data_IF_386084286207
#
_entry.id   IF_386084286207
#
_cell.length_a   1.000
_cell.length_b   1.000
_cell.length_c   1.000
_cell.angle_alpha   90.00
_cell.angle_beta   90.00
_cell.angle_gamma   90.00
#
_symmetry.space_group_name_H-M   'P 1'
#
loop_
_entity.id
_entity.type
_entity.pdbx_description
1 polymer ?
#
# COMPACT_ATOMS: atom_id res chain seq x y z
N UNK A 1 -14.22 11.85 9.20
CA UNK A 1 -14.47 11.78 10.32
C UNK A 1 -15.82 12.48 11.13
N UNK A 2 -16.44 11.48 11.54
CA UNK A 2 -17.71 12.70 12.55
C UNK A 2 -17.02 13.32 13.40
N UNK A 3 -17.11 14.56 13.75
CA UNK A 3 -16.53 15.01 14.78
C UNK A 3 -17.52 14.39 16.45
N UNK A 4 -17.08 13.45 16.78
CA UNK A 4 -17.82 13.34 18.66
C UNK A 4 -17.87 14.64 19.15
N UNK A 5 -19.13 15.42 19.50
CA UNK A 5 -19.28 16.64 20.63
C UNK A 5 -18.30 16.12 21.68
N UNK A 6 -18.22 17.55 22.44
CA UNK A 6 -17.16 17.44 23.60
C UNK A 6 -17.31 16.73 24.98
N UNK A 7 -18.70 15.69 24.94
CA UNK A 7 -18.54 14.81 26.08
C UNK A 7 -18.15 13.41 26.14
N UNK A 8 -17.78 13.52 24.45
CA UNK A 8 -17.09 12.01 24.47
C UNK A 8 -16.20 11.87 24.39
N UNK A 9 -14.67 12.71 24.24
CA UNK A 9 -13.50 13.06 24.78
C UNK A 9 -13.17 11.62 25.80
N UNK A 10 -12.60 11.25 25.47
CA UNK A 10 -12.02 9.73 25.81
C UNK A 10 -10.45 10.46 26.87
N UNK A 11 -10.07 11.50 25.94
CA UNK A 11 -8.37 12.12 26.26
C UNK A 11 -8.48 13.48 26.89
N UNK A 12 -7.38 13.89 28.10
CA UNK A 12 -7.33 15.24 28.10
C UNK A 12 -7.33 16.05 27.40
N UNK A 13 -8.20 17.47 27.00
CA UNK A 13 -8.52 17.80 26.25
C UNK A 13 -6.45 19.31 27.26
N UNK A 14 -6.05 19.14 25.83
CA UNK A 14 -5.02 20.36 25.63
C UNK A 14 -5.61 21.53 25.32
N UNK A 15 -5.03 22.73 26.70
CA UNK A 15 -5.37 23.89 26.34
C UNK A 15 -4.62 24.56 25.39
N UNK A 16 -5.62 25.42 24.68
CA UNK A 16 -5.18 25.68 23.13
C UNK A 16 -3.78 26.75 23.27
N UNK A 17 -3.48 27.22 24.24
CA UNK A 17 -2.22 28.01 25.08
C UNK A 17 -1.23 26.84 24.88
N UNK A 18 -1.11 25.71 24.74
CA UNK A 18 -0.31 24.54 25.72
C UNK A 18 0.37 23.57 23.79
N UNK A 19 -0.84 23.89 23.22
CA UNK A 19 -0.70 23.40 21.49
C UNK A 19 0.60 23.60 20.92
N UNK A 20 1.09 24.58 20.75
CA UNK A 20 2.19 24.88 20.03
C UNK A 20 3.67 23.92 20.84
N UNK A 21 3.47 23.81 22.21
CA UNK A 21 4.42 22.93 22.48
C UNK A 21 4.50 21.84 22.46
N UNK A 22 2.86 21.14 22.87
CA UNK A 22 2.98 19.91 22.59
C UNK A 22 3.08 19.10 21.27
N UNK A 23 2.64 20.35 19.82
CA UNK A 23 2.86 19.55 18.54
C UNK A 23 4.62 19.41 18.01
N UNK A 24 5.27 20.43 19.14
CA UNK A 24 7.02 20.34 18.54
C UNK A 24 7.62 19.24 20.12
N UNK A 25 7.03 19.11 20.71
CA UNK A 25 7.36 17.65 21.42
C UNK A 25 6.94 16.09 21.25
N UNK A 26 5.70 16.11 20.21
CA UNK A 26 5.09 14.82 19.27
C UNK A 26 6.11 14.87 17.74
N UNK A 27 6.57 16.11 17.51
CA UNK A 27 7.60 16.10 16.73
C UNK A 27 8.65 15.65 16.81
N UNK A 28 8.56 15.95 17.66
CA UNK A 28 10.35 15.29 18.49
C UNK A 28 10.14 13.52 18.71
N UNK A 29 9.48 13.30 19.02
CA UNK A 29 8.67 11.98 19.58
C UNK A 29 8.71 11.02 18.41
N UNK A 30 8.09 12.00 17.09
CA UNK A 30 7.63 10.87 16.08
C UNK A 30 9.58 10.90 14.99
N UNK A 31 9.57 11.74 15.07
CA UNK A 31 11.51 11.67 14.52
C UNK A 31 12.32 10.44 15.17
N UNK A 32 12.19 10.77 16.76
CA UNK A 32 12.86 9.52 17.59
C UNK A 32 12.45 8.17 17.41
N UNK A 33 11.30 7.90 17.24
CA UNK A 33 10.29 6.58 17.20
C UNK A 33 10.56 6.19 15.65
N UNK A 34 10.17 7.17 14.52
CA UNK A 34 9.97 6.51 13.33
C UNK A 34 11.05 6.95 12.18
N UNK A 35 12.17 7.52 12.44
CA UNK A 35 12.32 8.09 11.37
C UNK A 35 13.84 6.93 10.48
N UNK A 36 13.76 6.40 11.43
CA UNK A 36 14.77 5.17 11.14
C UNK A 36 14.51 3.56 10.90
N UNK A 37 13.15 3.06 10.97
CA UNK A 37 12.50 2.19 11.41
C UNK A 37 12.19 1.49 9.83
N UNK A 38 12.62 0.13 9.70
CA UNK A 38 11.72 -0.21 8.14
C UNK A 38 11.27 -1.51 8.82
N UNK A 39 10.76 -2.19 8.03
CA UNK A 39 10.28 -3.17 8.58
C UNK A 39 11.09 -4.42 7.55
N UNK A 40 11.61 -5.71 8.70
CA UNK A 40 12.22 -6.16 8.15
C UNK A 40 12.06 -7.37 8.82
N UNK A 41 10.76 -8.25 8.21
CA UNK A 41 10.70 -9.79 8.64
C UNK A 41 11.58 -10.79 7.84
N UNK A 42 11.68 -11.55 8.25
CA UNK A 42 13.26 -12.80 7.52
C UNK A 42 11.78 -13.89 6.87
N UNK A 43 10.63 -13.51 7.86
CA UNK A 43 9.47 -14.78 7.40
C UNK A 43 8.45 -14.16 7.06
N UNK A 44 7.43 -13.21 6.41
CA UNK A 44 6.19 -12.69 6.96
C UNK A 44 5.15 -13.53 6.31
N UNK A 45 3.86 -13.76 7.73
CA UNK A 45 2.58 -14.46 7.53
C UNK A 45 1.95 -13.70 6.37
N UNK A 46 1.64 -14.06 5.31
CA UNK A 46 0.96 -13.66 4.48
C UNK A 46 -0.26 -14.60 4.28
N UNK A 47 -1.22 -13.55 4.40
CA UNK A 47 -2.74 -14.82 4.29
C UNK A 47 -3.43 -14.67 3.22
N UNK A 48 -4.17 -15.74 2.86
CA UNK A 48 -4.76 -15.75 1.37
C UNK A 48 -6.48 -15.51 1.39
N UNK A 49 -7.01 -14.48 1.11
CA UNK A 49 -8.21 -14.13 1.17
C UNK A 49 -8.75 -14.26 -0.43
N UNK A 50 -9.80 -15.32 -0.04
CA UNK A 50 -10.98 -15.49 -1.43
C UNK A 50 -12.15 -14.78 -0.82
N UNK A 51 -12.73 -14.37 -1.86
CA UNK A 51 -14.03 -13.60 -1.74
C UNK A 51 -14.75 -13.79 -2.94
N UNK A 52 -16.24 -14.19 -2.93
CA UNK A 52 -17.09 -14.72 -4.18
C UNK A 52 -17.91 -13.78 -3.67
N UNK A 53 -17.73 -12.36 -4.47
CA UNK A 53 -19.85 -11.94 -4.98
C UNK A 53 -20.69 -12.39 -5.55
N UNK A 54 -22.04 -12.00 -4.95
CA UNK A 54 -23.39 -12.84 -5.96
C UNK A 54 -23.37 -11.86 -7.09
N UNK A 55 -22.68 -11.05 -7.44
CA UNK A 55 -22.76 -10.45 -8.90
C UNK A 55 -21.25 -10.74 -9.83
N UNK A 56 -20.85 -11.73 -9.26
CA UNK A 56 -19.80 -12.86 -10.46
C UNK A 56 -18.22 -12.06 -10.92
N UNK A 57 -17.14 -11.33 -9.63
CA UNK A 57 -16.17 -11.47 -9.76
C UNK A 57 -15.05 -11.76 -8.62
N UNK A 58 -14.41 -13.07 -8.90
CA UNK A 58 -14.02 -13.04 -7.25
C UNK A 58 -12.67 -12.60 -7.17
N UNK A 59 -12.77 -11.92 -5.79
CA UNK A 59 -11.64 -11.30 -5.12
C UNK A 59 -10.66 -12.60 -4.94
N UNK A 60 -9.09 -12.63 -5.68
CA UNK A 60 -8.33 -13.18 -4.78
C UNK A 60 -7.43 -12.22 -4.54
N UNK A 61 -7.15 -12.09 -3.28
CA UNK A 61 -5.62 -11.10 -2.32
C UNK A 61 -5.12 -12.08 -1.45
N UNK A 62 -3.72 -11.37 -1.39
CA UNK A 62 -2.73 -12.15 -0.69
C UNK A 62 -1.83 -10.91 -0.18
N UNK A 63 -2.25 -10.90 1.35
CA UNK A 63 -1.48 -9.75 2.21
C UNK A 63 -0.81 -9.93 3.16
N UNK A 64 0.35 -9.42 3.33
CA UNK A 64 1.01 -9.45 4.58
C UNK A 64 0.62 -8.87 5.89
N UNK A 65 0.04 -10.19 6.77
CA UNK A 65 -0.42 -9.88 8.14
C UNK A 65 0.56 -9.37 8.75
N UNK A 66 1.49 -9.89 9.32
CA UNK A 66 2.52 -8.91 10.02
C UNK A 66 2.99 -7.68 9.94
N UNK A 67 3.11 -7.22 8.27
CA UNK A 67 3.29 -5.70 8.05
C UNK A 67 1.48 -5.04 8.16
N UNK A 68 0.43 -5.49 7.96
CA UNK A 68 -0.42 -5.28 8.46
C UNK A 68 -0.68 -5.34 9.86
N UNK A 69 0.02 -5.72 10.80
CA UNK A 69 -0.09 -5.93 12.58
C UNK A 69 0.70 -4.70 12.97
N UNK A 70 1.66 -3.88 12.35
CA UNK A 70 3.21 -3.23 12.76
C UNK A 70 2.69 -1.90 13.16
N UNK A 71 3.47 -1.66 14.18
CA UNK A 71 2.75 -0.83 15.11
C UNK A 71 3.59 1.04 14.11
N UNK A 72 4.65 0.36 13.16
CA UNK A 72 5.12 1.88 13.03
C UNK A 72 4.63 2.28 12.04
N UNK A 73 3.51 1.78 11.32
CA UNK A 73 3.20 2.45 9.98
C UNK A 73 3.33 3.82 9.80
N UNK A 74 2.96 4.43 10.60
CA UNK A 74 3.29 5.85 10.65
C UNK A 74 4.98 6.51 9.86
N UNK A 75 5.65 5.66 9.81
CA UNK A 75 6.78 5.39 9.46
C UNK A 75 6.83 5.23 7.96
N UNK A 76 5.82 5.09 6.91
CA UNK A 76 5.30 4.74 5.70
C UNK A 76 4.16 5.06 5.46
N UNK A 77 3.67 6.19 5.67
CA UNK A 77 2.35 6.64 5.29
C UNK A 77 2.09 7.07 4.23
N UNK A 78 2.77 7.13 3.13
CA UNK A 78 2.70 6.84 1.57
C UNK A 78 1.94 5.52 0.84
N UNK A 79 0.98 5.32 0.47
CA UNK A 79 0.63 4.60 -0.18
C UNK A 79 0.48 4.20 -1.60
N UNK A 80 1.22 3.50 -2.19
CA UNK A 80 1.80 3.18 -3.30
C UNK A 80 0.25 1.60 -4.36
N UNK A 81 0.05 2.59 -4.85
CA UNK A 81 -0.98 1.48 -5.47
C UNK A 81 -0.90 1.24 -7.33
N UNK A 82 -0.72 0.13 -7.69
CA UNK A 82 -0.05 0.07 -8.78
C UNK A 82 -1.25 -1.26 -9.36
N UNK A 83 -1.64 -0.73 -10.46
CA UNK A 83 -2.81 -1.02 -11.42
C UNK A 83 -2.62 -1.62 -12.77
N UNK A 84 -2.36 -2.82 -13.13
CA UNK A 84 -2.26 -3.22 -14.21
C UNK A 84 -3.65 -4.09 -14.55
N UNK A 85 -3.98 -3.56 -15.82
CA UNK A 85 -4.92 -4.63 -16.32
C UNK A 85 -4.62 -5.25 -17.40
N UNK A 86 -5.48 -6.81 -17.09
CA UNK A 86 -4.98 -7.71 -18.34
C UNK A 86 -6.38 -7.98 -18.64
N UNK A 87 -6.89 -7.73 -19.51
CA UNK A 87 -8.13 -8.35 -20.02
C UNK A 87 -8.05 -9.20 -20.96
N UNK A 88 -8.63 -10.51 -20.87
CA UNK A 88 -8.46 -11.88 -21.72
C UNK A 88 -9.34 -11.20 -22.93
N UNK A 89 -9.68 -9.78 -23.78
CA UNK A 89 -10.25 -9.86 -24.71
C UNK A 89 -9.35 -8.58 -25.12
N UNK A 90 -8.69 -7.98 -24.41
CA UNK A 90 -8.02 -6.43 -25.20
C UNK A 90 -6.37 -6.53 -25.19
N UNK A 91 -5.82 -7.43 -24.66
CA UNK A 91 -4.39 -7.88 -24.76
C UNK A 91 -3.63 -8.52 -25.89
N UNK A 92 -3.82 -7.31 -27.33
CA UNK A 92 -3.56 -7.81 -28.42
C UNK A 92 -3.43 -9.20 -28.80
N UNK A 93 -3.70 -10.19 -28.49
CA UNK A 93 -4.18 -11.67 -28.80
C UNK A 93 -2.91 -12.32 -28.00
N UNK A 94 -2.10 -11.56 -26.30
CA UNK A 94 -1.11 -12.11 -25.86
C UNK A 94 -1.29 -13.21 -25.15
N UNK A 95 -0.80 -14.97 -25.00
CA UNK A 95 -1.01 -15.17 -24.25
C UNK A 95 -1.13 -15.21 -22.53
N UNK A 96 -2.06 -16.07 -22.22
CA UNK A 96 -1.76 -15.89 -20.50
C UNK A 96 0.02 -16.21 -19.80
N UNK A 97 0.39 -16.70 -20.50
CA UNK A 97 2.08 -17.39 -19.89
C UNK A 97 2.53 -15.70 -20.36
N UNK A 98 2.63 -15.14 -22.14
CA UNK A 98 2.91 -13.86 -22.12
C UNK A 98 2.82 -12.70 -20.88
N UNK A 99 1.47 -12.79 -20.72
CA UNK A 99 1.09 -11.64 -19.30
C UNK A 99 1.24 -12.00 -18.18
N UNK A 100 1.68 -13.06 -17.90
CA UNK A 100 2.27 -13.77 -16.16
C UNK A 100 3.54 -13.33 -16.42
N UNK A 101 4.53 -13.09 -17.30
CA UNK A 101 5.83 -12.87 -17.97
C UNK A 101 6.16 -11.11 -17.66
N UNK A 102 5.62 -10.35 -17.95
CA UNK A 102 5.27 -9.24 -18.47
C UNK A 102 4.70 -8.73 -17.02
N UNK A 103 3.80 -8.92 -16.24
CA UNK A 103 4.01 -8.97 -14.98
C UNK A 103 4.73 -8.97 -13.98
N UNK A 104 5.30 -10.14 -14.17
CA UNK A 104 6.97 -11.05 -13.19
C UNK A 104 8.37 -9.22 -13.30
N UNK A 105 8.13 -8.66 -14.82
CA UNK A 105 9.38 -8.24 -15.17
C UNK A 105 8.55 -6.78 -14.61
N UNK A 106 7.85 -6.55 -14.99
CA UNK A 106 6.88 -5.21 -14.06
C UNK A 106 7.36 -5.02 -12.49
N UNK A 107 6.77 -5.49 -11.93
CA UNK A 107 6.95 -6.34 -10.59
C UNK A 107 9.01 -6.10 -10.53
N UNK A 108 9.71 -6.62 -11.36
CA UNK A 108 11.10 -7.03 -10.62
C UNK A 108 12.20 -5.30 -11.07
N UNK A 109 11.05 -4.72 -12.04
CA UNK A 109 11.38 -3.01 -12.64
C UNK A 109 11.44 -1.89 -11.32
N UNK A 110 9.82 -2.48 -10.37
CA UNK A 110 9.87 -1.74 -9.62
C UNK A 110 10.59 -2.43 -8.20
N UNK A 111 10.60 -3.45 -8.30
CA UNK A 111 11.53 -3.92 -6.54
C UNK A 111 12.78 -3.53 -6.51
N UNK A 112 13.44 -3.92 -7.79
CA UNK A 112 14.99 -3.18 -8.07
C UNK A 112 15.20 -2.16 -7.36
N UNK A 113 14.12 -1.19 -7.89
CA UNK A 113 14.59 0.25 -7.79
C UNK A 113 13.89 0.25 -5.96
N UNK A 114 12.75 0.07 -5.93
CA UNK A 114 11.93 0.49 -4.31
C UNK A 114 12.04 -0.52 -3.15
N UNK A 115 13.39 -0.73 -2.92
CA UNK A 115 13.98 -1.87 -1.59
C UNK A 115 13.11 -1.80 -0.49
N UNK A 116 12.57 -2.98 0.08
CA UNK A 116 11.91 -3.01 1.21
C UNK A 116 13.01 -1.86 2.66
N UNK A 117 14.41 -2.63 2.89
CA UNK A 117 15.48 -1.77 3.45
C UNK A 117 16.02 0.15 2.81
N UNK A 118 14.86 0.31 1.75
CA UNK A 118 14.86 1.66 1.71
C UNK A 118 14.12 2.27 2.18
N UNK A 119 12.86 1.82 2.72
CA UNK A 119 11.32 2.37 3.12
C UNK A 119 10.58 1.77 2.01
N UNK A 120 10.51 0.79 1.10
CA UNK A 120 9.45 0.49 0.50
C UNK A 120 8.62 -0.86 0.77
N UNK A 121 8.03 -0.95 1.57
CA UNK A 121 7.76 -2.51 1.93
C UNK A 121 5.92 -2.99 0.79
N UNK A 122 6.20 -4.32 0.41
CA UNK A 122 5.37 -4.72 -0.29
C UNK A 122 3.93 -5.55 1.11
N UNK A 123 2.79 -4.65 0.63
CA UNK A 123 1.61 -4.65 2.03
C UNK A 123 1.38 -5.93 1.29
N UNK A 124 0.93 -5.96 -0.09
CA UNK A 124 0.60 -7.40 -0.97
C UNK A 124 -0.59 -6.80 -2.23
N UNK A 125 -0.94 -8.03 -2.67
CA UNK A 125 -1.45 -7.89 -4.20
C UNK A 125 -3.13 -8.53 -3.72
N UNK A 126 -3.96 -8.22 -5.03
CA UNK A 126 -5.23 -8.11 -5.32
C UNK A 126 -5.79 -8.35 -6.60
N UNK A 127 -6.07 -9.57 -7.11
CA UNK A 127 -6.43 -9.80 -8.08
C UNK A 127 -8.17 -9.68 -8.45
N UNK A 128 -8.41 -9.32 -9.14
CA UNK A 128 -9.95 -8.65 -9.30
C UNK A 128 -10.37 -8.48 -10.70
N UNK A 129 -11.74 -9.00 -11.80
CA UNK A 129 -11.99 -8.69 -12.74
C UNK A 129 -11.52 -8.22 -13.74
N UNK A 130 -9.76 -9.37 -13.86
CA UNK A 130 -9.17 -8.82 -15.15
C UNK A 130 -8.09 -7.32 -14.85
N UNK A 131 -7.96 -7.16 -13.17
CA UNK A 131 -7.16 -6.46 -13.24
C UNK A 131 -6.23 -7.29 -11.63
N UNK A 132 -4.66 -6.31 -11.63
CA UNK A 132 -3.74 -6.81 -10.20
C UNK A 132 -3.81 -5.56 -9.88
N UNK A 133 -3.67 -5.53 -8.66
CA UNK A 133 -3.76 -3.92 -7.49
C UNK A 133 -2.08 -4.48 -6.77
N UNK A 134 -1.07 -3.86 -6.91
CA UNK A 134 -0.24 -4.18 -5.98
C UNK A 134 -0.16 -2.80 -5.31
N UNK A 135 0.14 -3.28 -3.58
CA UNK A 135 0.10 -2.37 -2.26
C UNK A 135 1.51 -2.41 -2.06
N UNK A 136 2.21 -0.97 -2.19
CA UNK A 136 3.60 -0.93 -1.57
C UNK A 136 3.29 0.19 -0.07
N UNK A 137 3.42 0.32 0.71
CA UNK A 137 3.87 0.94 2.05
C UNK A 137 5.08 1.62 1.60
N UNK A 138 5.23 2.89 1.75
CA UNK A 138 6.22 3.80 0.97
C UNK A 138 6.49 5.23 2.47
N UNK A 139 7.94 4.88 2.94
CA UNK A 139 8.46 6.77 3.91
C UNK A 139 8.20 7.71 2.89
N UNK A 140 8.31 7.91 1.25
CA UNK A 140 7.88 9.07 0.59
C UNK A 140 7.65 8.73 -0.58
N UNK A 141 6.91 10.06 -1.34
CA UNK A 141 6.20 9.61 -2.56
C UNK A 141 7.26 9.93 -4.03
N UNK A 142 8.29 10.49 -3.74
CA UNK A 142 8.58 11.24 -4.86
C UNK A 142 9.32 10.64 -5.82
N UNK A 143 10.33 9.41 -5.37
CA UNK A 143 11.03 8.41 -6.16
C UNK A 143 10.19 7.37 -6.40
N UNK A 144 9.25 6.88 -5.63
CA UNK A 144 7.93 6.01 -6.43
C UNK A 144 7.14 6.36 -7.47
N UNK A 145 7.17 7.68 -7.77
CA UNK A 145 6.41 8.44 -8.53
C UNK A 145 6.97 8.69 -9.60
N UNK A 146 8.61 8.75 -9.98
CA UNK A 146 9.43 8.91 -10.59
C UNK A 146 9.59 7.44 -11.33
N UNK A 147 9.46 6.79 -10.81
CA UNK A 147 9.88 5.23 -11.15
C UNK A 147 8.60 4.81 -11.79
N UNK A 148 7.34 4.76 -11.29
CA UNK A 148 6.28 3.99 -12.30
C UNK A 148 5.95 4.89 -13.13
N UNK A 149 6.03 6.43 -13.18
CA UNK A 149 6.27 6.80 -14.11
C UNK A 149 7.04 6.53 -15.80
N UNK A 150 8.23 6.37 -15.10
CA UNK A 150 9.05 5.76 -16.27
C UNK A 150 8.42 3.83 -16.59
N UNK A 151 8.30 3.20 -15.56
CA UNK A 151 7.70 2.07 -15.98
C UNK A 151 6.77 2.01 -16.81
N UNK A 152 5.44 2.54 -16.45
CA UNK A 152 4.33 3.38 -17.14
C UNK A 152 4.43 3.45 -18.37
N UNK A 153 5.63 4.10 -18.84
CA UNK A 153 5.88 4.49 -20.27
C UNK A 153 6.73 3.53 -20.84
N UNK A 154 7.69 2.81 -20.11
CA UNK A 154 8.32 1.38 -20.91
C UNK A 154 7.65 0.44 -21.21
N UNK A 155 7.07 0.22 -20.57
CA UNK A 155 5.38 -1.04 -20.99
C UNK A 155 4.00 -0.14 -21.55
N UNK A 156 3.54 0.64 -21.69
CA UNK A 156 2.95 1.64 -22.24
C UNK A 156 1.82 0.59 -23.78
N UNK A 157 2.56 0.04 -24.31
CA UNK A 157 2.42 -0.40 -25.44
C UNK A 157 1.89 -2.12 -25.33
N UNK A 158 2.24 -2.49 -24.52
CA UNK A 158 2.16 -4.45 -23.74
C UNK A 158 0.88 -4.11 -22.94
N UNK A 159 0.96 -3.30 -22.08
CA UNK A 159 0.08 -3.01 -20.96
C UNK A 159 -0.44 -1.91 -20.60
N UNK A 160 -2.00 -2.07 -20.09
CA UNK A 160 -2.36 -0.61 -19.69
C UNK A 160 -1.71 -0.52 -18.06
N UNK A 161 -1.02 0.04 -17.63
CA UNK A 161 -0.55 0.16 -16.22
C UNK A 161 -1.25 1.99 -15.86
N UNK A 162 -1.86 1.93 -14.54
CA UNK A 162 -1.90 2.88 -13.84
C UNK A 162 -1.53 2.81 -12.59
N UNK A 163 -1.25 4.27 -11.95
CA UNK A 163 -0.89 4.15 -10.88
C UNK A 163 -1.53 5.29 -9.71
N UNK A 164 -1.32 5.10 -8.11
CA UNK A 164 -2.01 6.12 -7.45
C UNK A 164 -1.02 6.09 -6.20
N UNK A 165 -0.30 7.15 -5.50
CA UNK A 165 -0.26 7.40 -4.07
C UNK A 165 -0.80 8.26 -3.55
N UNK A 166 -1.38 7.88 -2.33
CA UNK A 166 -2.23 8.36 -1.12
C UNK A 166 -1.40 8.81 -0.28
N UNK A 167 -1.81 9.56 0.54
CA UNK A 167 -1.16 9.64 1.88
C UNK A 167 -2.29 8.74 2.76
N UNK A 168 -1.60 7.87 3.31
CA UNK A 168 -2.52 7.20 4.34
C UNK A 168 -1.11 7.34 5.95
N UNK A 169 -1.52 7.66 6.63
CA UNK A 169 -0.98 7.33 8.04
C UNK A 169 -0.78 6.51 8.91
N UNK A 170 -2.36 5.66 9.20
CA UNK A 170 -2.69 4.80 9.58
C UNK A 170 -3.25 3.48 9.18
N UNK A 171 -3.05 3.53 7.76
CA UNK A 171 -3.24 2.58 6.98
C UNK A 171 -4.89 2.13 7.13
N UNK A 172 -5.36 2.79 6.99
CA UNK A 172 -7.09 2.80 6.71
C UNK A 172 -7.85 2.08 5.87
N UNK A 173 -7.05 2.13 4.25
CA UNK A 173 -6.70 1.74 2.97
C UNK A 173 -7.33 0.14 3.22
N UNK A 174 -6.61 -0.37 4.23
CA UNK A 174 -6.18 -1.87 4.71
C UNK A 174 -7.60 -2.63 5.82
N UNK A 175 -8.57 -1.53 6.56
CA UNK A 175 -8.66 -2.14 7.64
C UNK A 175 -10.21 -3.27 6.99
N UNK A 176 -10.71 -3.13 6.04
CA UNK A 176 -11.49 -4.38 5.28
C UNK A 176 -10.55 -5.73 5.13
N UNK A 177 -9.18 -5.74 5.19
CA UNK A 177 -8.28 -6.92 5.03
C UNK A 177 -8.42 -7.14 6.83
N UNK A 178 -8.52 -6.69 7.21
CA UNK A 178 -8.76 -6.78 9.10
C UNK A 178 -9.66 -7.58 9.64
N UNK A 179 -11.01 -7.55 8.81
CA UNK A 179 -11.96 -8.57 9.13
C UNK A 179 -11.43 -10.26 8.89
N UNK A 180 -10.47 -10.06 8.03
CA UNK A 180 -10.15 -11.90 7.94
C UNK A 180 -9.25 -12.26 8.60
N UNK A 181 -8.19 -11.52 9.10
CA UNK A 181 -7.47 -11.91 10.14
C UNK A 181 -7.62 -12.14 11.65
N UNK A 182 -7.80 -13.20 12.47
CA UNK A 182 -8.66 -13.90 13.75
C UNK A 182 -7.30 -14.27 14.42
#
# INVERSE_FOLDING_TARGET
MPSTGRDNAKKDLIPIGKLKNYLKWRQKEFIEKYEDVWYDEEYPEYCEIKAGHEIGVPLNATIDADLLRWDCKASHPWILIVEVQYDKGKNNGMSEKEILRLLMEIESCIFDELKDNEGYALIGRQFAGGLIQTYLACKEFRKPSKILYKVQSDFKEKLSITFEIIKDKRWRTFDHFKLFFK
#
